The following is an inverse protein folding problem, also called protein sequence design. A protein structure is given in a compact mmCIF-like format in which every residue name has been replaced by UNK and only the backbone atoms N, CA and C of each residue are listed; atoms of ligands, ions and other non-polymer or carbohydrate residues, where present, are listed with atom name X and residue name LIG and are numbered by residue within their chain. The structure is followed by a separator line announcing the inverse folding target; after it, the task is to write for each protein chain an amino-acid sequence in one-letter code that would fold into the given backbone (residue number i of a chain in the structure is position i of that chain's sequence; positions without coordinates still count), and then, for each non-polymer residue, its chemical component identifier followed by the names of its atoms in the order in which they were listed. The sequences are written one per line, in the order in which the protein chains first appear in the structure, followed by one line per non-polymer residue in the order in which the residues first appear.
data_IF_180135057319
#
_entry.id   IF_180135057319
#
_cell.length_a   1.000
_cell.length_b   1.000
_cell.length_c   1.000
_cell.angle_alpha   90.00
_cell.angle_beta   90.00
_cell.angle_gamma   90.00
#
_symmetry.space_group_name_H-M   'P 1'
#
loop_
_entity.id
_entity.type
_entity.pdbx_description
1 polymer ?
#
# COMPACT_ATOMS: atom_id res chain seq x y z
N UNK A 1 -17.16 5.23 -10.01
CA UNK A 1 -17.04 5.12 -8.54
C UNK A 1 -15.97 4.52 -7.92
N UNK A 2 -15.82 5.08 -6.96
CA UNK A 2 -14.01 4.43 -6.04
C UNK A 2 -14.64 3.20 -5.58
N UNK A 3 -13.57 2.21 -6.03
CA UNK A 3 -13.95 1.06 -5.36
C UNK A 3 -13.22 1.11 -4.68
N UNK A 4 -14.28 0.34 -3.26
CA UNK A 4 -13.58 -0.01 -1.72
C UNK A 4 -13.39 -1.07 -1.89
N UNK A 5 -11.83 -1.27 -1.56
CA UNK A 5 -10.95 -2.51 -1.00
C UNK A 5 -11.25 -3.20 -0.01
N UNK A 6 -12.15 -3.72 0.18
CA UNK A 6 -11.74 -4.66 1.10
C UNK A 6 -10.97 -6.06 1.03
N UNK A 7 -9.40 -5.89 1.53
CA UNK A 7 -8.78 -7.29 1.47
C UNK A 7 -7.55 -7.44 2.90
N UNK A 8 -7.31 -8.45 2.89
CA UNK A 8 -7.13 -9.13 4.00
C UNK A 8 -5.21 -9.27 3.87
N UNK A 9 -4.53 -8.91 4.86
CA UNK A 9 -3.37 -9.04 5.32
C UNK A 9 -2.68 -7.90 4.65
N UNK A 10 -2.22 -6.66 5.63
CA UNK A 10 -1.16 -6.08 5.81
C UNK A 10 0.08 -6.38 6.42
N UNK A 11 1.12 -6.37 5.46
CA UNK A 11 2.50 -6.88 5.99
C UNK A 11 2.82 -5.35 6.35
N UNK A 12 2.53 -4.75 7.42
CA UNK A 12 3.65 -3.42 7.90
C UNK A 12 4.69 -4.15 8.45
N UNK A 13 6.06 -3.25 7.92
CA UNK A 13 7.38 -3.81 8.20
C UNK A 13 7.83 -3.42 9.51
N UNK A 14 6.42 -3.11 10.62
CA UNK A 14 6.73 -2.68 11.85
C UNK A 14 5.72 -4.10 12.59
N UNK A 15 5.10 -4.95 12.12
CA UNK A 15 4.29 -5.95 12.75
C UNK A 15 4.94 -7.38 12.10
N UNK A 16 5.71 -7.66 12.68
CA UNK A 16 6.42 -8.62 12.13
C UNK A 16 6.13 -10.11 13.35
N UNK A 17 4.77 -10.16 13.44
CA UNK A 17 4.14 -11.17 14.24
C UNK A 17 3.62 -12.22 13.46
N UNK A 18 5.10 -13.25 13.71
CA UNK A 18 4.65 -15.03 12.71
C UNK A 18 3.03 -15.25 13.10
N UNK A 19 2.40 -14.90 12.62
CA UNK A 19 1.18 -15.93 12.50
C UNK A 19 -0.14 -15.05 13.00
N UNK A 20 0.11 -13.01 12.66
CA UNK A 20 -0.32 -12.34 12.89
C UNK A 20 -1.67 -12.76 11.61
N UNK A 21 -3.04 -12.54 12.70
CA UNK A 21 -4.34 -12.18 11.62
C UNK A 21 -4.93 -11.31 10.98
N UNK A 22 -5.23 -11.71 9.51
CA UNK A 22 -5.28 -11.15 8.63
C UNK A 22 -6.44 -9.79 9.08
N UNK A 23 -5.73 -8.40 8.74
CA UNK A 23 -6.84 -7.11 9.27
C UNK A 23 -7.80 -6.91 8.14
N UNK A 24 -8.76 -6.59 8.55
CA UNK A 24 -9.91 -6.58 7.64
C UNK A 24 -9.82 -4.80 7.30
N UNK A 25 -9.83 -4.01 6.62
CA UNK A 25 -10.00 -2.80 6.25
C UNK A 25 -10.13 -2.40 4.74
N UNK A 26 -10.33 -1.10 5.17
CA UNK A 26 -11.29 -0.55 4.01
C UNK A 26 -10.82 0.33 3.28
N UNK A 27 -9.78 0.39 1.99
CA UNK A 27 -9.15 1.18 1.51
C UNK A 27 -9.96 1.67 0.29
N UNK A 28 -10.11 3.34 0.43
CA UNK A 28 -10.22 4.17 -0.79
C UNK A 28 -9.50 4.48 -1.71
N UNK A 29 -9.31 3.55 -3.02
CA UNK A 29 -8.50 3.76 -4.02
C UNK A 29 -9.13 3.24 -5.43
N UNK A 30 -8.15 3.89 -6.39
CA UNK A 30 -8.37 3.93 -7.77
C UNK A 30 -7.21 2.90 -8.37
N UNK A 31 -7.76 2.30 -9.30
CA UNK A 31 -6.50 1.27 -9.58
C UNK A 31 -5.51 2.42 -10.80
N UNK A 32 -4.49 2.27 -10.89
CA UNK A 32 -3.29 3.01 -11.59
C UNK A 32 -3.30 2.29 -12.52
N UNK A 33 -1.66 2.91 -13.07
CA UNK A 33 -0.80 2.23 -13.51
C UNK A 33 -0.06 1.10 -13.45
N UNK A 34 0.14 0.23 -14.07
CA UNK A 34 1.33 -0.70 -14.38
C UNK A 34 2.62 -0.43 -14.61
N UNK A 35 3.40 -0.91 -13.21
CA UNK A 35 4.71 -0.51 -13.73
C UNK A 35 5.60 -1.44 -13.46
N UNK A 36 7.19 -1.96 -13.71
CA UNK A 36 8.21 -2.51 -13.70
C UNK A 36 8.72 -1.98 -12.91
N UNK A 37 9.30 -2.69 -11.99
CA UNK A 37 10.67 -1.59 -11.25
C UNK A 37 12.14 -2.65 -11.18
N UNK A 38 13.35 -1.94 -11.31
CA UNK A 38 14.38 -2.96 -11.04
C UNK A 38 14.69 -3.17 -9.71
N UNK A 39 15.30 -4.26 -9.23
CA UNK A 39 15.39 -4.44 -7.58
C UNK A 39 16.46 -5.14 -7.57
N UNK A 40 17.28 -5.27 -6.92
CA UNK A 40 18.84 -5.90 -6.55
C UNK A 40 18.56 -7.25 -6.52
N UNK A 41 17.38 -7.65 -6.75
CA UNK A 41 17.26 -9.03 -6.72
C UNK A 41 16.70 -9.37 -7.87
N UNK A 42 16.28 -8.66 -8.80
CA UNK A 42 15.19 -8.23 -10.16
C UNK A 42 14.45 -7.40 -10.31
N UNK A 43 13.70 -7.78 -11.47
CA UNK A 43 12.42 -6.86 -11.78
C UNK A 43 10.96 -7.53 -10.91
N UNK A 44 10.26 -6.48 -10.47
CA UNK A 44 9.19 -6.90 -9.58
C UNK A 44 8.38 -5.98 -10.65
N UNK A 45 7.27 -6.09 -11.12
CA UNK A 45 6.07 -5.85 -11.50
C UNK A 45 5.12 -5.45 -10.72
N UNK A 46 4.44 -4.14 -10.41
CA UNK A 46 3.87 -3.52 -9.68
C UNK A 46 2.49 -2.94 -9.94
N UNK A 47 0.79 -3.66 -9.64
CA UNK A 47 -0.29 -2.76 -10.03
C UNK A 47 -0.21 -2.14 -9.26
N UNK A 48 -0.68 -0.75 -9.61
CA UNK A 48 -0.46 0.02 -8.41
C UNK A 48 -1.93 0.75 -8.29
N UNK A 49 -1.68 1.03 -6.89
CA UNK A 49 -3.75 2.11 -6.45
C UNK A 49 -3.24 3.78 -6.50
N UNK A 50 -3.65 4.79 -6.63
CA UNK A 50 -3.66 6.03 -5.87
C UNK A 50 -4.60 6.39 -5.33
N UNK A 51 -4.99 7.56 -4.84
CA UNK A 51 -5.94 7.98 -3.91
C UNK A 51 -6.53 8.86 -5.40
N UNK A 52 -8.08 8.93 -4.44
CA UNK A 52 -8.77 9.49 -6.15
C UNK A 52 -9.12 11.03 -5.47
N UNK A 53 -8.77 11.53 -4.68
CA UNK A 53 -8.67 12.81 -4.22
C UNK A 53 -7.09 13.63 -5.18
N UNK A 54 -6.18 13.18 -4.74
CA UNK A 54 -4.71 13.77 -5.01
C UNK A 54 -3.89 12.82 -5.93
N UNK A 55 -4.50 11.82 -6.46
CA UNK A 55 -3.76 11.15 -7.50
C UNK A 55 -2.13 10.20 -6.84
N UNK A 56 -2.06 10.26 -5.11
CA UNK A 56 -0.92 10.00 -4.77
C UNK A 56 -0.90 8.47 -4.81
N UNK A 57 0.49 7.70 -5.01
CA UNK A 57 0.19 6.32 -4.85
C UNK A 57 0.19 6.05 -3.56
N UNK A 58 -0.66 4.99 -3.00
CA UNK A 58 -0.99 4.73 -1.90
C UNK A 58 -0.71 2.74 -1.59
N UNK A 59 -0.74 2.15 -2.68
CA UNK A 59 -0.40 1.04 -2.36
C UNK A 59 -0.39 0.24 -3.70
N UNK A 60 -0.33 -0.90 -3.63
CA UNK A 60 0.07 -2.10 -4.77
C UNK A 60 0.00 -3.28 -4.46
N UNK A 61 -0.07 -4.29 -5.72
CA UNK A 61 0.16 -5.87 -5.78
C UNK A 61 1.25 -6.30 -7.10
N UNK A 62 1.81 -7.25 -6.71
CA UNK A 62 2.51 -7.90 -7.70
C UNK A 62 2.18 -9.00 -8.00
N UNK A 63 1.45 -9.59 -7.99
CA UNK A 63 0.52 -10.74 -8.85
C UNK A 63 -0.46 -10.15 -9.89
N UNK A 64 -0.34 -10.99 -11.21
CA UNK A 64 -1.24 -10.59 -12.03
C UNK A 64 -2.71 -11.37 -12.30
N UNK A 65 -3.88 -10.39 -12.56
CA UNK A 65 -5.09 -11.30 -12.70
C UNK A 65 -4.78 -12.94 -13.76
N UNK A 66 -5.56 -13.57 -13.34
CA UNK A 66 -6.73 -14.11 -12.62
C UNK A 66 -6.39 -14.37 -11.27
N UNK A 67 -5.23 -14.42 -10.79
CA UNK A 67 -4.71 -14.97 -9.41
C UNK A 67 -4.81 -14.20 -8.16
N UNK A 68 -5.56 -13.77 -7.46
CA UNK A 68 -5.42 -13.38 -6.19
C UNK A 68 -4.09 -13.09 -5.20
N UNK A 69 -3.67 -11.74 -5.84
CA UNK A 69 -2.49 -11.44 -4.55
C UNK A 69 -2.77 -11.98 -3.37
N UNK A 70 -1.81 -12.94 -2.32
CA UNK A 70 -1.87 -12.83 -1.30
C UNK A 70 -1.76 -11.76 -0.30
N UNK A 71 -1.02 -10.68 -0.37
CA UNK A 71 -0.98 -9.19 0.04
C UNK A 71 -1.17 -8.06 -0.87
N UNK A 72 -1.21 -6.82 -0.06
CA UNK A 72 -1.85 -5.79 -0.75
C UNK A 72 -0.41 -4.96 0.05
N UNK A 73 0.41 -4.21 -0.58
CA UNK A 73 1.26 -3.88 0.40
C UNK A 73 1.18 -2.53 0.01
N UNK A 74 1.37 -2.03 1.22
CA UNK A 74 0.80 0.06 1.82
C UNK A 74 2.05 0.57 1.58
N UNK A 75 2.15 1.69 0.72
CA UNK A 75 3.24 2.61 0.58
C UNK A 75 3.54 3.51 1.84
N UNK A 76 4.43 3.36 2.88
CA UNK A 76 5.09 3.84 4.18
C UNK A 76 4.89 5.03 4.01
N UNK A 77 3.91 5.87 4.97
CA UNK A 77 3.69 7.38 4.67
C UNK A 77 2.30 7.50 3.99
N UNK A 78 1.98 7.07 3.45
CA UNK A 78 1.07 7.03 2.60
C UNK A 78 -0.37 7.23 2.89
N UNK A 79 -1.12 6.61 3.96
CA UNK A 79 -2.19 6.61 4.55
C UNK A 79 -1.99 6.83 6.32
N UNK A 80 -3.44 7.43 6.76
CA UNK A 80 -3.23 7.53 8.21
C UNK A 80 -4.17 6.73 8.67
N UNK A 81 -5.05 6.62 9.65
CA UNK A 81 -5.98 5.74 10.55
C UNK A 81 -7.34 6.50 10.51
N UNK A 82 -6.55 8.45 10.46
CA UNK A 82 -7.39 9.01 10.75
C UNK A 82 -7.45 10.49 9.39
N UNK A 83 -8.61 10.37 9.12
CA UNK A 83 -8.80 11.60 7.37
C UNK A 83 -8.13 12.52 8.26
N UNK A 84 -7.19 13.45 7.45
CA UNK A 84 -6.88 14.97 7.58
C UNK A 84 -6.11 15.27 8.72
N UNK A 85 -5.90 14.40 10.22
CA UNK A 85 -4.76 14.01 10.70
C UNK A 85 -3.49 13.31 10.28
N UNK A 86 -2.66 14.17 10.42
CA UNK A 86 -1.26 14.04 10.17
C UNK A 86 -0.82 13.24 11.00
N UNK A 87 -0.47 12.29 11.32
CA UNK A 87 0.65 11.67 12.34
C UNK A 87 1.98 11.83 12.76
N UNK A 88 2.07 11.99 13.99
CA UNK A 88 3.37 12.92 14.28
C UNK A 88 4.70 11.93 13.98
N UNK A 89 4.94 10.67 13.68
CA UNK A 89 5.27 9.91 12.94
C UNK A 89 6.03 10.35 11.76
N UNK A 90 5.25 11.08 10.96
CA UNK A 90 4.57 11.27 9.64
C UNK A 90 6.02 11.52 9.06
N UNK A 91 6.82 12.92 10.07
CA UNK A 91 7.87 13.41 9.72
C UNK A 91 9.64 12.32 10.02
N UNK A 92 9.08 11.65 10.78
CA UNK A 92 10.54 10.91 11.53
C UNK A 92 11.19 10.29 10.12
N UNK A 93 12.20 10.78 10.16
CA UNK A 93 13.30 10.64 8.90
C UNK A 93 13.68 11.59 7.99
N UNK A 94 13.09 12.62 8.05
CA UNK A 94 13.37 13.93 7.17
C UNK A 94 14.18 14.83 7.97
N UNK A 95 15.34 14.54 8.61
CA UNK A 95 16.29 15.01 9.30
C UNK A 95 17.25 15.63 8.37
N UNK A 96 17.42 14.69 7.21
CA UNK A 96 18.72 15.38 6.56
C UNK A 96 18.48 15.62 5.25
N UNK A 97 18.21 16.98 4.74
CA UNK A 97 18.21 17.29 3.59
C UNK A 97 19.16 18.66 3.93
#
# INVERSE_FOLDING_TARGET
MPKVISRAAISSSTDDTEGAKARIFKLNAEEAATVLIQRENGYERQRRYHCPRCTLPIAYQTTMPPNKAPFLYLIRGSLTQYQGEVPPEAFIGEESC
#
